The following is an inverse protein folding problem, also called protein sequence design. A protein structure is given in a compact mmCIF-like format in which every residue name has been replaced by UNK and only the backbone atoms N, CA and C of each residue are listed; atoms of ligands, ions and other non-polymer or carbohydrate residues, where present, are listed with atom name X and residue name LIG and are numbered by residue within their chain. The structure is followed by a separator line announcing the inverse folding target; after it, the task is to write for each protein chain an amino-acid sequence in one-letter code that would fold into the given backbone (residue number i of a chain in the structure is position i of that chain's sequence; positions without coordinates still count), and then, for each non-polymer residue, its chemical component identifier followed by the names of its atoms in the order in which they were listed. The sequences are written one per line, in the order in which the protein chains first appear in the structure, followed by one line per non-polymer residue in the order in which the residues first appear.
data_IF_085207827443
#
_entry.id   IF_085207827443
#
_cell.length_a   1.000
_cell.length_b   1.000
_cell.length_c   1.000
_cell.angle_alpha   90.00
_cell.angle_beta   90.00
_cell.angle_gamma   90.00
#
_symmetry.space_group_name_H-M   'P 1'
#
loop_
_entity.id
_entity.type
_entity.pdbx_description
1 polymer ?
#
# COMPACT_ATOMS: atom_id res chain seq x y z
N UNK A 1 0.12 -4.33 -15.14
CA UNK A 1 0.03 -2.77 -14.76
C UNK A 1 0.85 -2.30 -13.41
N UNK A 2 0.52 -2.84 -12.11
CA UNK A 2 0.99 -2.84 -11.23
C UNK A 2 2.54 -3.27 -11.19
N UNK A 3 2.83 -4.14 -11.47
CA UNK A 3 3.96 -4.95 -11.56
C UNK A 3 4.88 -4.11 -12.38
N UNK A 4 4.16 -3.55 -13.66
CA UNK A 4 5.04 -2.47 -14.66
C UNK A 4 5.62 -1.49 -14.43
N UNK A 5 4.88 -0.86 -13.25
CA UNK A 5 5.27 0.29 -12.57
C UNK A 5 6.68 -0.09 -11.66
N UNK A 6 6.39 -1.00 -10.63
CA UNK A 6 7.02 -1.78 -9.34
C UNK A 6 8.52 -1.94 -10.60
N UNK A 7 8.56 -2.03 -11.39
CA UNK A 7 9.62 -2.58 -11.97
C UNK A 7 10.68 -1.60 -13.25
N UNK A 8 10.04 -0.21 -13.12
CA UNK A 8 11.01 0.85 -13.67
C UNK A 8 12.09 1.42 -12.90
N UNK A 9 13.09 1.91 -13.78
CA UNK A 9 13.69 1.96 -12.95
C UNK A 9 13.94 3.51 -12.15
N UNK A 10 14.00 3.57 -11.21
CA UNK A 10 13.42 4.59 -9.80
C UNK A 10 15.13 5.50 -9.82
N UNK A 11 15.93 5.21 -10.40
CA UNK A 11 17.41 6.45 -10.14
C UNK A 11 17.12 7.98 -10.11
N UNK A 12 16.40 7.93 -10.75
CA UNK A 12 16.02 9.64 -10.70
C UNK A 12 14.74 10.01 -10.00
N UNK A 13 14.03 9.40 -9.28
CA UNK A 13 13.62 9.35 -8.28
C UNK A 13 13.31 10.45 -7.02
N UNK A 14 12.76 11.52 -6.92
CA UNK A 14 13.57 12.51 -6.12
C UNK A 14 12.86 12.06 -4.38
N UNK A 15 12.09 10.65 -4.33
CA UNK A 15 11.47 10.71 -2.98
C UNK A 15 12.02 9.23 -3.16
N UNK A 16 13.25 9.11 -2.42
CA UNK A 16 14.36 7.89 -2.32
C UNK A 16 13.52 6.85 -1.14
N UNK A 17 13.30 7.13 0.01
CA UNK A 17 13.11 6.62 1.03
C UNK A 17 11.78 6.88 2.00
N UNK A 18 10.44 6.69 1.05
CA UNK A 18 8.70 6.76 1.02
C UNK A 18 8.65 6.22 2.94
N UNK A 19 9.51 4.90 3.03
CA UNK A 19 8.74 4.21 3.77
C UNK A 19 9.12 4.75 5.34
N UNK A 20 10.01 6.20 5.21
CA UNK A 20 10.39 7.05 6.59
C UNK A 20 9.82 7.92 6.91
N UNK A 21 8.72 8.61 5.48
CA UNK A 21 7.85 9.32 6.02
C UNK A 21 6.53 9.02 6.42
N UNK A 22 6.23 7.49 5.59
CA UNK A 22 5.15 7.22 5.91
C UNK A 22 4.82 6.75 7.47
N UNK A 23 5.94 5.92 8.48
CA UNK A 23 5.85 5.37 9.43
C UNK A 23 6.37 6.48 10.41
N UNK A 24 6.58 7.96 9.89
CA UNK A 24 6.99 8.77 11.01
C UNK A 24 4.70 9.65 10.69
N UNK A 25 4.44 9.48 9.51
CA UNK A 25 2.89 9.57 9.93
C UNK A 25 2.07 8.96 10.54
N UNK A 26 2.63 7.16 10.63
CA UNK A 26 1.99 6.16 11.52
C UNK A 26 2.39 6.80 13.28
N UNK A 27 3.28 6.94 13.36
CA UNK A 27 3.66 7.24 14.91
C UNK A 27 3.09 9.03 15.44
N UNK A 28 3.17 9.94 14.40
CA UNK A 28 2.75 11.00 14.60
C UNK A 28 0.90 10.79 15.13
N UNK A 29 0.39 10.29 13.71
CA UNK A 29 -1.28 9.99 14.63
C UNK A 29 -1.44 9.08 15.28
N UNK A 30 -0.74 8.18 15.52
CA UNK A 30 -0.94 7.19 16.84
C UNK A 30 -1.18 8.51 18.47
N UNK A 31 0.45 8.98 18.08
CA UNK A 31 0.50 10.20 19.19
C UNK A 31 -1.11 10.67 19.31
N UNK A 32 -1.32 11.71 18.73
CA UNK A 32 -2.50 12.23 18.44
C UNK A 32 -4.01 11.62 18.82
N UNK A 33 -3.73 10.57 18.45
CA UNK A 33 -5.11 9.43 19.14
C UNK A 33 -6.40 9.29 17.33
N UNK A 34 -5.64 9.54 16.42
CA UNK A 34 -6.44 9.32 14.97
C UNK A 34 -6.06 8.33 14.33
N UNK A 35 -6.86 7.76 14.42
CA UNK A 35 -7.27 6.25 13.57
C UNK A 35 -8.82 6.07 13.18
N UNK A 36 -7.89 4.62 12.46
CA UNK A 36 -9.38 4.17 11.57
C UNK A 36 -9.43 2.89 11.99
N UNK A 37 -9.81 1.88 12.48
CA UNK A 37 -9.34 0.79 12.67
C UNK A 37 -10.59 0.02 11.53
N UNK A 38 -11.03 0.55 10.54
CA UNK A 38 -11.78 -0.02 9.38
C UNK A 38 -11.23 -0.87 8.18
N UNK A 39 -10.16 -0.69 8.27
CA UNK A 39 -9.09 -1.47 7.77
C UNK A 39 -8.79 -2.91 7.81
N UNK A 40 -8.59 -3.02 9.20
CA UNK A 40 -8.00 -3.88 9.67
C UNK A 40 -8.84 -4.86 11.30
N UNK A 41 -8.98 -5.95 11.33
CA UNK A 41 -9.11 -7.25 12.10
C UNK A 41 -8.60 -6.81 13.85
N UNK A 42 -7.89 -5.44 14.00
CA UNK A 42 -7.70 -5.43 15.59
C UNK A 42 -8.39 -4.89 16.14
N UNK A 43 -8.52 -5.17 17.31
CA UNK A 43 -9.12 -5.05 18.46
C UNK A 43 -9.10 -3.42 19.34
N UNK A 44 -7.86 -3.03 18.82
CA UNK A 44 -7.34 -1.57 19.28
C UNK A 44 -6.28 -1.27 18.26
N UNK A 45 -6.68 0.03 18.47
CA UNK A 45 -5.04 0.73 17.91
C UNK A 45 -3.84 0.71 18.92
N UNK A 46 -3.65 0.32 20.04
CA UNK A 46 -2.58 0.09 20.20
C UNK A 46 -2.04 -1.33 19.66
N UNK A 47 -2.77 -1.95 19.22
CA UNK A 47 -2.56 -3.95 18.76
C UNK A 47 -2.29 -3.26 17.35
N UNK A 48 -2.71 -2.52 16.60
CA UNK A 48 -2.47 -2.00 15.31
C UNK A 48 -0.95 -1.22 15.23
N UNK A 49 -0.96 -0.23 16.21
CA UNK A 49 0.64 0.25 16.11
C UNK A 49 1.90 -0.71 16.02
N UNK A 50 1.56 -1.54 17.55
CA UNK A 50 2.10 -2.51 17.95
C UNK A 50 2.85 -3.33 16.71
N UNK A 51 1.99 -4.08 15.79
CA UNK A 51 2.02 -4.97 15.14
C UNK A 51 2.99 -4.15 13.52
N UNK A 52 1.98 -2.25 13.22
CA UNK A 52 2.44 -2.09 12.02
C UNK A 52 4.31 -1.55 12.72
N UNK A 53 4.55 -1.57 14.21
CA UNK A 53 6.17 -0.87 14.29
C UNK A 53 6.88 -2.03 14.15
N UNK A 54 6.31 -2.88 14.83
CA UNK A 54 7.76 -4.70 14.93
C UNK A 54 7.20 -4.99 13.31
N UNK A 55 6.46 -4.68 12.06
CA UNK A 55 7.05 -4.95 11.02
C UNK A 55 8.07 -3.97 9.96
N UNK A 56 7.61 -2.77 10.40
CA UNK A 56 8.55 -1.38 9.34
C UNK A 56 9.91 -2.32 9.14
N UNK A 57 10.83 -2.68 10.19
CA UNK A 57 12.10 -2.96 9.36
C UNK A 57 12.01 -3.94 8.57
N UNK A 58 11.46 -4.54 7.88
CA UNK A 58 11.25 -5.32 7.45
C UNK A 58 10.56 -4.78 6.09
N UNK A 59 9.71 -3.57 5.94
CA UNK A 59 9.74 -3.19 4.87
C UNK A 59 10.76 -2.38 4.22
N UNK A 60 10.88 -2.65 2.94
CA UNK A 60 12.14 -1.83 2.11
C UNK A 60 11.46 -0.70 1.50
N UNK A 61 12.54 -0.01 0.52
CA UNK A 61 12.50 1.26 -0.44
C UNK A 61 13.27 1.13 -1.04
N UNK A 62 12.99 -0.44 -2.10
CA UNK A 62 13.50 -0.95 -3.21
C UNK A 62 12.60 -0.90 -4.48
N UNK A 63 11.21 -0.25 -4.34
CA UNK A 63 10.21 -0.40 -5.71
C UNK A 63 9.71 1.16 -5.94
N UNK A 64 9.75 1.49 -6.90
CA UNK A 64 8.80 2.32 -7.50
C UNK A 64 7.25 2.31 -7.22
N UNK A 65 6.41 2.86 -6.04
CA UNK A 65 5.55 2.90 -5.62
C UNK A 65 4.23 3.90 -5.82
N UNK A 66 3.27 3.71 -6.59
CA UNK A 66 2.00 4.41 -6.33
C UNK A 66 1.61 5.60 -5.05
N UNK A 67 1.93 4.44 -4.16
CA UNK A 67 1.71 4.86 -2.53
C UNK A 67 0.30 4.95 -2.49
N UNK A 68 -1.22 4.85 -3.19
CA UNK A 68 -2.28 4.96 -3.37
C UNK A 68 -3.05 4.19 -4.39
N UNK A 69 -2.74 3.43 -4.06
CA UNK A 69 -2.98 2.15 -5.96
C UNK A 69 -4.14 1.66 -5.55
N UNK A 70 -5.27 2.67 -5.54
CA UNK A 70 -6.80 2.85 -6.02
C UNK A 70 -7.42 2.65 -7.16
N UNK A 71 -8.32 2.04 -7.25
CA UNK A 71 -9.40 1.98 -9.12
C UNK A 71 -9.89 2.96 -9.31
N UNK A 72 -9.81 4.33 -8.23
CA UNK A 72 -10.24 5.80 -8.77
C UNK A 72 -8.85 6.52 -9.28
N UNK A 73 -7.50 6.00 -9.30
CA UNK A 73 -6.45 6.80 -9.31
C UNK A 73 -6.03 6.13 -10.60
N UNK A 74 -6.81 5.37 -11.55
CA UNK A 74 -6.66 4.80 -12.79
C UNK A 74 -7.37 5.53 -13.71
N UNK A 75 -6.19 6.12 -14.92
CA UNK A 75 -7.09 6.31 -16.37
C UNK A 75 -7.43 5.36 -17.44
N UNK A 76 -8.47 4.82 -17.32
CA UNK A 76 -8.92 4.34 -18.65
C UNK A 76 -9.76 5.04 -19.77
N UNK A 77 -8.70 4.84 -21.04
CA UNK A 77 -9.76 4.81 -22.57
C UNK A 77 -9.93 3.76 -23.11
N UNK A 78 -11.15 3.08 -23.58
CA UNK A 78 -11.63 2.37 -24.31
C UNK A 78 -10.88 0.99 -23.76
N UNK A 79 -10.83 0.38 -22.54
CA UNK A 79 -10.55 -0.50 -21.22
C UNK A 79 -9.41 -0.59 -21.35
N UNK A 80 -8.97 0.41 -22.27
CA UNK A 80 -7.27 -0.04 -21.86
C UNK A 80 -6.39 1.49 -20.70
N UNK A 81 -5.44 1.08 -20.53
CA UNK A 81 -5.05 1.90 -19.21
C UNK A 81 -4.15 2.96 -20.38
N UNK A 82 -4.07 3.93 -19.75
CA UNK A 82 -3.51 5.41 -19.95
C UNK A 82 -2.90 6.04 -19.55
N UNK A 83 -2.86 5.61 -17.85
CA UNK A 83 -1.84 6.70 -16.53
C UNK A 83 -2.47 6.59 -15.16
N UNK A 84 -1.76 7.00 -14.59
CA UNK A 84 -1.95 6.94 -13.05
C UNK A 84 -2.34 8.43 -12.51
N UNK A 85 -2.94 8.97 -11.90
CA UNK A 85 -3.25 10.22 -10.96
C UNK A 85 -2.76 10.06 -9.40
N UNK A 86 -2.90 11.11 -8.97
CA UNK A 86 -2.87 11.44 -7.08
C UNK A 86 -1.64 10.52 -7.07
N UNK A 87 -0.39 10.65 -7.42
CA UNK A 87 1.11 10.41 -7.09
C UNK A 87 1.32 11.05 -5.75
N UNK A 88 0.66 11.78 -4.95
CA UNK A 88 1.36 12.80 -3.54
C UNK A 88 1.73 11.38 -3.25
N UNK A 89 1.23 10.43 -2.62
CA UNK A 89 1.98 9.19 -1.90
C UNK A 89 3.46 8.48 -2.44
N UNK A 90 3.22 8.51 -4.16
CA UNK A 90 4.56 7.87 -4.83
C UNK A 90 5.92 8.05 -4.47
N UNK A 91 7.08 7.74 -4.18
CA UNK A 91 8.14 7.67 -4.49
C UNK A 91 8.76 6.23 -3.84
N UNK A 92 10.33 5.73 -3.98
CA UNK A 92 10.42 4.63 -3.60
C UNK A 92 10.32 4.23 -2.46
N UNK A 93 9.87 2.74 -2.14
CA UNK A 93 8.94 2.35 -0.78
C UNK A 93 9.00 1.16 -1.29
N UNK A 94 7.77 -0.01 -0.36
CA UNK A 94 7.69 -0.71 -0.34
C UNK A 94 6.67 -0.94 -1.14
N UNK A 95 6.84 -2.11 -2.30
CA UNK A 95 5.12 -3.30 -3.19
C UNK A 95 4.55 -2.99 -1.73
N UNK A 96 4.00 -3.80 -0.93
CA UNK A 96 2.96 -4.16 -0.24
C UNK A 96 2.26 -2.97 -0.09
N UNK A 97 2.71 -1.79 0.19
CA UNK A 97 1.91 -1.03 0.19
C UNK A 97 0.84 -0.78 -0.83
N UNK A 98 1.33 -0.63 -1.91
CA UNK A 98 0.72 -0.98 -3.23
C UNK A 98 -0.77 -2.21 -3.12
N UNK A 99 0.18 -2.96 -2.92
CA UNK A 99 -0.74 -4.30 -3.10
C UNK A 99 -1.89 -4.39 -1.88
N UNK A 100 -1.75 -3.42 -0.93
CA UNK A 100 -2.54 -3.55 0.19
C UNK A 100 -3.91 -2.65 -0.68
N UNK A 101 -3.66 -1.65 -1.09
CA UNK A 101 -4.27 -0.60 -1.67
C UNK A 101 -5.57 -1.19 -2.70
N UNK A 102 -4.61 -1.94 -3.50
CA UNK A 102 -5.00 -2.94 -5.23
C UNK A 102 -6.13 -3.88 -4.34
N UNK A 103 -5.51 -4.49 -3.71
CA UNK A 103 -6.64 -5.58 -2.99
C UNK A 103 -7.67 -4.99 -2.12
N UNK A 104 -7.24 -3.84 -1.60
CA UNK A 104 -8.20 -3.01 -0.65
C UNK A 104 -9.50 -2.50 -1.38
N UNK A 105 -8.73 -1.90 -2.82
CA UNK A 105 -10.12 -0.97 -3.55
C UNK A 105 -11.00 -1.90 -4.37
N UNK A 106 -10.27 -3.04 -4.59
CA UNK A 106 -10.96 -4.19 -5.00
C UNK A 106 -12.48 -4.58 -4.36
N UNK A 107 -11.78 -5.06 -3.16
CA UNK A 107 -12.89 -5.21 -2.01
C UNK A 107 -14.10 -3.96 -1.62
N UNK A 108 -13.66 -2.97 -2.33
CA UNK A 108 -14.58 -1.48 -1.60
C UNK A 108 -15.30 -1.23 -2.50
N UNK A 109 -14.85 -1.38 -4.06
CA UNK A 109 -15.60 -0.92 -4.89
C UNK A 109 -16.43 -1.87 -5.33
N UNK A 110 -16.18 -3.26 -5.24
CA UNK A 110 -16.92 -3.89 -5.97
C UNK A 110 -17.73 -5.36 -5.05
N UNK A 111 -17.90 -4.77 -3.69
CA UNK A 111 -18.18 -5.56 -3.03
C UNK A 111 -17.98 -7.35 -2.73
N UNK A 112 -17.34 -7.30 -3.04
CA UNK A 112 -16.52 -8.78 -3.67
C UNK A 112 -15.24 -9.04 -2.98
N UNK A 113 -14.42 -10.40 -2.45
CA UNK A 113 -13.69 -10.64 -2.08
C UNK A 113 -12.53 -11.68 -3.34
N UNK A 114 -13.85 -11.63 -4.38
CA UNK A 114 -13.25 -12.63 -5.42
C UNK A 114 -12.13 -12.06 -6.29
N UNK A 115 -11.69 -10.90 -6.43
CA UNK A 115 -10.89 -10.45 -7.05
C UNK A 115 -9.50 -10.57 -6.81
N UNK A 116 -9.06 -10.35 -5.10
CA UNK A 116 -8.06 -10.42 -4.64
C UNK A 116 -7.04 -11.43 -5.05
N UNK A 117 -7.61 -13.05 -5.33
CA UNK A 117 -6.44 -13.92 -5.24
C UNK A 117 -6.06 -13.85 -6.63
N UNK A 118 -6.94 -13.16 -7.75
CA UNK A 118 -6.85 -12.99 -8.82
C UNK A 118 -5.80 -11.33 -9.10
N UNK A 119 -5.96 -10.80 -8.22
CA UNK A 119 -4.94 -9.57 -8.21
C UNK A 119 -3.33 -10.13 -8.13
N UNK A 120 -3.52 -10.28 -7.20
CA UNK A 120 -1.73 -11.04 -6.29
C UNK A 120 -1.56 -12.91 -7.56
N UNK A 121 -2.40 -13.34 -8.01
CA UNK A 121 -1.86 -13.94 -8.62
C UNK A 121 -1.21 -13.20 -10.19
N UNK A 122 -1.78 -12.01 -10.70
CA UNK A 122 -1.48 -11.40 -11.68
C UNK A 122 -0.19 -10.83 -11.86
N UNK A 123 -0.15 -10.55 -10.31
CA UNK A 123 1.03 -9.46 -9.65
C UNK A 123 2.76 -10.50 -9.82
N UNK A 124 2.22 -12.09 -9.31
CA UNK A 124 3.23 -12.75 -8.78
C UNK A 124 3.31 -13.12 -7.58
N UNK A 125 2.49 -14.19 -6.74
CA UNK A 125 2.22 -14.59 -5.29
C UNK A 125 4.04 -14.78 -5.07
N UNK A 126 4.75 -15.47 -5.38
CA UNK A 126 6.77 -15.09 -5.06
C UNK A 126 6.55 -13.97 -4.46
N UNK A 127 6.39 -12.81 -4.86
CA UNK A 127 7.16 -11.29 -4.15
C UNK A 127 6.15 -10.86 -3.24
N UNK A 128 4.64 -11.35 -2.70
CA UNK A 128 3.74 -11.25 -2.05
C UNK A 128 4.11 -11.51 -0.43
N UNK A 129 4.89 -11.00 0.58
CA UNK A 129 4.51 -11.44 1.46
C UNK A 129 3.63 -11.83 2.34
N UNK A 130 2.59 -11.86 3.13
CA UNK A 130 1.38 -11.87 4.15
C UNK A 130 1.70 -10.89 5.21
N UNK A 131 2.66 -11.02 5.92
CA UNK A 131 2.97 -10.77 7.41
C UNK A 131 3.61 -9.11 6.90
N UNK A 132 4.01 -8.87 5.71
CA UNK A 132 4.46 -7.72 5.25
C UNK A 132 2.77 -7.00 4.63
N UNK A 133 2.40 -7.42 4.61
CA UNK A 133 0.70 -7.04 3.93
C UNK A 133 -0.17 -6.61 5.22
N UNK A 134 0.44 -7.73 6.48
CA UNK A 134 -0.34 -7.24 7.91
C UNK A 134 -0.03 -6.36 7.77
N UNK A 135 1.02 -6.12 8.12
CA UNK A 135 1.81 -5.02 8.66
C UNK A 135 1.92 -3.86 8.04
N UNK A 136 1.44 -3.45 6.60
CA UNK A 136 0.68 -2.18 5.53
C UNK A 136 -0.69 -1.61 6.19
N UNK A 137 -1.69 -3.17 6.55
CA UNK A 137 -2.91 -2.69 6.84
C UNK A 137 -3.18 -2.41 8.40
N UNK A 138 -1.84 -2.66 8.92
CA UNK A 138 -1.83 -2.01 10.22
C UNK A 138 -1.33 -1.04 10.78
N UNK A 139 -0.62 -0.63 9.43
CA UNK A 139 -0.12 1.25 9.11
C UNK A 139 -0.98 2.17 8.83
N UNK A 140 -1.91 1.43 7.82
CA UNK A 140 -2.69 2.26 7.17
C UNK A 140 -3.97 2.86 8.34
N UNK A 141 -4.35 1.93 9.23
CA UNK A 141 -5.04 2.49 10.42
C UNK A 141 -4.95 3.77 10.99
N UNK A 142 -3.62 4.03 11.24
CA UNK A 142 -3.30 5.72 11.50
C UNK A 142 -2.65 6.64 9.76
N UNK A 143 -3.00 5.95 8.79
CA UNK A 143 -2.44 6.97 7.53
C UNK A 143 -3.35 8.13 7.18
#
# INVERSE_FOLDING_TARGET
MLRALHEEDFSDCPVKARMNDYFATVEENYRKGSFDLSFVDFATAEEAYRRATAGAPYLQNDTLIHGDFCLPNFLMENWRFTGYIDLGNGGVGDRHVDLFWGAWTLNFNLGTDAYRDRFFDAYGRDKIDAELLSTVAAAETFG
#
